data_IF_486761602518
#
_entry.id   IF_486761602518
#
_cell.length_a   1.000
_cell.length_b   1.000
_cell.length_c   1.000
_cell.angle_alpha   90.00
_cell.angle_beta   90.00
_cell.angle_gamma   90.00
#
_symmetry.space_group_name_H-M   'P 1'
#
loop_
_entity.id
_entity.type
_entity.pdbx_description
1 polymer ?
#
# COMPACT_ATOMS: atom_id res chain seq x y z
N UNK A 1 34.59 -13.55 -13.17
CA UNK A 1 33.49 -12.85 -12.89
C UNK A 1 32.16 -14.33 -12.45
N UNK A 2 31.27 -14.22 -11.29
CA UNK A 2 30.67 -15.48 -11.22
C UNK A 2 29.10 -14.84 -11.73
N UNK A 3 28.66 -15.62 -12.94
CA UNK A 3 27.35 -15.12 -13.22
C UNK A 3 26.45 -15.06 -12.22
N UNK A 4 25.68 -13.78 -12.37
CA UNK A 4 24.66 -13.47 -11.38
C UNK A 4 23.79 -14.51 -11.33
N UNK A 5 23.30 -14.83 -10.39
CA UNK A 5 22.06 -16.32 -10.06
C UNK A 5 21.02 -15.83 -11.00
N UNK A 6 20.34 -16.65 -11.81
CA UNK A 6 19.81 -16.25 -12.70
C UNK A 6 18.07 -15.96 -11.90
N UNK A 7 17.51 -14.42 -11.97
CA UNK A 7 16.41 -14.39 -11.52
C UNK A 7 15.50 -15.58 -11.92
N UNK A 8 14.48 -16.45 -10.80
CA UNK A 8 13.58 -17.35 -10.83
C UNK A 8 12.72 -16.79 -12.13
N UNK A 9 12.71 -17.12 -12.93
CA UNK A 9 11.44 -17.17 -14.26
C UNK A 9 9.92 -17.10 -13.27
N UNK A 10 9.55 -15.45 -13.53
CA UNK A 10 8.56 -15.42 -12.38
C UNK A 10 7.57 -16.17 -12.95
N UNK A 11 6.98 -17.30 -12.01
CA UNK A 11 5.80 -18.21 -13.06
C UNK A 11 4.78 -17.15 -13.13
N UNK A 12 4.23 -17.14 -13.79
CA UNK A 12 2.69 -16.09 -14.59
C UNK A 12 2.18 -15.71 -13.42
N UNK A 13 2.34 -14.24 -13.28
CA UNK A 13 2.03 -14.21 -12.18
C UNK A 13 0.58 -13.89 -11.97
N UNK A 14 -0.31 -14.58 -11.10
CA UNK A 14 -1.45 -14.06 -11.24
C UNK A 14 -2.27 -12.40 -11.66
N UNK A 15 -2.86 -12.21 -12.73
CA UNK A 15 -3.21 -11.07 -12.95
C UNK A 15 -3.89 -10.37 -11.61
N UNK A 16 -2.57 -9.55 -11.16
CA UNK A 16 -3.67 -8.44 -10.08
C UNK A 16 -4.48 -7.54 -10.29
N UNK A 17 -6.00 -7.00 -10.20
CA UNK A 17 -6.95 -6.09 -10.67
C UNK A 17 -6.75 -5.26 -8.99
N UNK A 18 -6.81 -4.24 -9.20
CA UNK A 18 -6.80 -3.02 -8.45
C UNK A 18 -7.45 -2.17 -8.46
N UNK A 19 -8.22 -2.08 -9.93
CA UNK A 19 -8.98 -1.10 -9.58
C UNK A 19 -10.43 -1.54 -10.85
N UNK A 20 -11.62 -0.62 -10.57
CA UNK A 20 -12.87 -0.76 -11.06
C UNK A 20 -12.55 -0.60 -12.44
N UNK A 21 -11.34 -0.07 -13.35
CA UNK A 21 -10.98 -0.21 -14.54
C UNK A 21 -10.51 -1.58 -14.83
N UNK A 22 -9.45 -1.94 -14.12
CA UNK A 22 -9.12 -3.43 -14.15
C UNK A 22 -9.80 -4.35 -14.82
N UNK A 23 -10.78 -4.19 -13.24
CA UNK A 23 -11.66 -5.54 -13.40
C UNK A 23 -12.35 -5.47 -14.50
N UNK A 24 -13.25 -4.03 -14.90
CA UNK A 24 -13.85 -4.25 -16.52
C UNK A 24 -13.10 -4.67 -17.80
N UNK A 25 -11.57 -4.16 -17.58
CA UNK A 25 -10.87 -4.81 -18.82
C UNK A 25 -10.53 -6.13 -18.42
N UNK A 26 -10.37 -6.55 -17.81
CA UNK A 26 -10.62 -8.10 -17.62
C UNK A 26 -11.13 -9.29 -17.99
N UNK A 27 -12.86 -8.91 -17.75
CA UNK A 27 -13.56 -9.54 -17.61
C UNK A 27 -14.23 -9.01 -18.94
N UNK A 28 -14.40 -8.01 -19.66
CA UNK A 28 -13.96 -7.77 -21.48
C UNK A 28 -13.19 -8.83 -22.55
N UNK A 29 -11.96 -8.42 -21.35
CA UNK A 29 -11.00 -9.18 -22.77
C UNK A 29 -11.08 -10.83 -22.41
N UNK A 30 -11.30 -10.92 -21.19
CA UNK A 30 -11.15 -12.76 -21.00
C UNK A 30 -12.41 -13.68 -20.65
N UNK A 31 -13.72 -13.03 -20.40
CA UNK A 31 -14.71 -12.83 -19.96
C UNK A 31 -14.71 -14.05 -18.78
N UNK A 32 -13.68 -13.95 -18.00
CA UNK A 32 -13.14 -14.82 -16.63
C UNK A 32 -12.66 -14.15 -16.02
N UNK A 33 -12.47 -14.61 -14.61
CA UNK A 33 -11.62 -14.07 -13.51
C UNK A 33 -10.74 -15.10 -12.73
N UNK A 34 -10.94 -16.23 -13.21
CA UNK A 34 -10.05 -17.13 -12.86
C UNK A 34 -8.52 -17.18 -12.74
N UNK A 35 -7.75 -17.29 -11.39
CA UNK A 35 -6.88 -17.33 -11.15
C UNK A 35 -6.44 -15.33 -10.98
N UNK A 36 -7.28 -14.83 -11.18
CA UNK A 36 -6.86 -13.26 -10.54
C UNK A 36 -6.52 -12.66 -9.32
N UNK A 37 -6.21 -12.25 -8.88
CA UNK A 37 -6.04 -11.27 -7.45
C UNK A 37 -6.88 -10.12 -7.86
N UNK A 38 -8.15 -10.26 -6.67
CA UNK A 38 -8.83 -8.83 -7.08
C UNK A 38 -8.41 -8.22 -5.51
N UNK A 39 -7.78 -6.78 -5.29
CA UNK A 39 -7.67 -6.37 -4.23
C UNK A 39 -8.43 -4.91 -3.69
N UNK A 40 -8.95 -4.77 -2.98
CA UNK A 40 -9.55 -3.49 -2.41
C UNK A 40 -10.19 -2.99 -3.26
N UNK A 41 -11.06 -3.69 -4.69
CA UNK A 41 -11.98 -3.08 -5.74
C UNK A 41 -13.26 -3.16 -4.81
N UNK A 42 -14.13 -1.85 -4.90
CA UNK A 42 -15.66 -2.17 -4.49
C UNK A 42 -16.16 -2.83 -5.79
N UNK A 43 -17.07 -4.30 -5.31
CA UNK A 43 -17.58 -4.39 -6.62
C UNK A 43 -18.66 -4.67 -5.92
N UNK A 44 -19.42 -4.00 -5.63
CA UNK A 44 -21.04 -4.01 -5.01
C UNK A 44 -21.82 -3.40 -6.58
N UNK A 45 -21.56 -2.91 -7.45
CA UNK A 45 -21.73 -2.54 -8.72
C UNK A 45 -21.56 -3.40 -9.72
N UNK A 46 -20.91 -4.60 -9.53
CA UNK A 46 -20.51 -5.83 -10.43
C UNK A 46 -21.25 -6.76 -9.92
N UNK A 47 -22.05 -6.88 -8.92
CA UNK A 47 -23.24 -8.46 -9.02
C UNK A 47 -23.61 -9.35 -10.27
N UNK A 48 -23.87 -8.83 -10.87
CA UNK A 48 -24.52 -9.32 -12.05
C UNK A 48 -23.61 -9.97 -12.70
N UNK A 49 -21.98 -9.25 -13.00
CA UNK A 49 -20.76 -9.64 -13.15
C UNK A 49 -20.79 -10.96 -12.94
N UNK A 50 -20.21 -10.64 -11.80
CA UNK A 50 -19.52 -12.18 -10.17
C UNK A 50 -20.62 -12.66 -10.21
N UNK A 51 -21.87 -13.05 -10.34
CA UNK A 51 -22.76 -14.25 -10.51
C UNK A 51 -22.72 -15.40 -12.10
N UNK A 52 -22.25 -14.43 -12.76
CA UNK A 52 -21.98 -15.47 -14.13
C UNK A 52 -20.36 -15.93 -14.74
N UNK A 53 -19.77 -15.07 -14.24
CA UNK A 53 -17.57 -15.27 -14.27
C UNK A 53 -17.15 -16.27 -13.75
N UNK A 54 -16.48 -17.10 -14.36
CA UNK A 54 -16.10 -18.32 -13.85
C UNK A 54 -14.73 -17.52 -12.50
N UNK A 55 -14.84 -17.60 -11.69
CA UNK A 55 -14.03 -17.19 -10.51
C UNK A 55 -12.90 -18.53 -9.56
N UNK A 56 -12.75 -19.32 -10.18
CA UNK A 56 -12.01 -20.46 -10.35
C UNK A 56 -10.83 -20.13 -9.58
N UNK A 57 -10.18 -20.39 -8.72
CA UNK A 57 -9.01 -20.21 -7.97
C UNK A 57 -8.64 -18.80 -7.78
N UNK A 58 -9.60 -17.81 -8.54
CA UNK A 58 -9.38 -16.16 -7.92
C UNK A 58 -9.11 -16.00 -6.79
N UNK A 59 -8.40 -14.68 -5.80
CA UNK A 59 -8.48 -14.67 -4.73
C UNK A 59 -8.74 -13.10 -4.50
N UNK A 60 -10.23 -12.78 -3.53
CA UNK A 60 -10.53 -11.78 -3.63
C UNK A 60 -9.99 -10.80 -2.25
N UNK A 61 -9.32 -9.93 -1.80
CA UNK A 61 -8.59 -9.28 -0.73
C UNK A 61 -9.53 -8.25 -0.43
N UNK A 62 -10.68 -8.07 0.52
CA UNK A 62 -11.34 -6.64 0.96
C UNK A 62 -12.00 -6.44 0.42
N UNK A 63 -12.28 -7.08 -0.99
CA UNK A 63 -13.40 -6.53 -2.08
C UNK A 63 -14.91 -6.52 -1.76
N UNK A 64 -15.46 -5.39 -1.39
CA UNK A 64 -17.15 -5.09 -0.76
C UNK A 64 -17.80 -5.59 -2.13
N UNK A 65 -18.73 -6.73 -2.10
CA UNK A 65 -19.46 -7.18 -2.29
C UNK A 65 -21.28 -7.37 -2.27
N UNK A 66 -21.92 -7.29 -3.13
CA UNK A 66 -23.45 -7.64 -2.75
C UNK A 66 -23.17 -9.27 -1.74
N UNK A 67 -23.87 -9.65 -0.97
CA UNK A 67 -24.21 -10.79 -0.11
C UNK A 67 -24.35 -12.09 -1.28
N UNK A 68 -25.11 -12.01 -2.46
CA UNK A 68 -24.95 -13.26 -3.46
C UNK A 68 -23.88 -13.20 -4.28
N UNK A 69 -23.17 -12.32 -4.46
CA UNK A 69 -22.12 -12.60 -5.41
C UNK A 69 -21.02 -12.93 -4.57
N UNK A 70 -20.80 -12.83 -3.26
CA UNK A 70 -19.54 -12.76 -2.40
C UNK A 70 -20.00 -14.72 -2.03
N UNK A 71 -21.05 -14.70 -2.11
CA UNK A 71 -21.43 -16.66 -1.81
C UNK A 71 -21.44 -17.40 -3.24
N UNK A 72 -22.15 -16.65 -4.26
CA UNK A 72 -21.70 -17.35 -5.92
C UNK A 72 -19.99 -17.35 -5.88
N UNK A 73 -19.19 -16.40 -5.44
CA UNK A 73 -17.47 -16.43 -5.83
C UNK A 73 -16.95 -17.67 -4.98
N UNK A 74 -17.31 -17.53 -3.52
CA UNK A 74 -17.18 -18.63 -2.96
C UNK A 74 -17.27 -20.35 -3.63
N UNK A 75 -18.18 -20.00 -3.88
CA UNK A 75 -19.25 -21.21 -4.35
C UNK A 75 -18.48 -22.08 -5.65
N UNK A 76 -17.65 -21.06 -6.35
CA UNK A 76 -16.85 -21.13 -8.21
C UNK A 76 -15.54 -21.34 -7.10
N UNK A 77 -15.24 -21.64 -5.72
CA UNK A 77 -13.91 -22.40 -5.73
C UNK A 77 -12.85 -20.86 -5.47
N UNK A 78 -13.50 -19.52 -5.61
CA UNK A 78 -12.61 -18.89 -5.04
C UNK A 78 -12.28 -18.35 -3.59
N UNK A 79 -11.57 -17.74 -3.00
CA UNK A 79 -11.33 -17.42 -1.44
C UNK A 79 -11.35 -15.96 -1.86
N UNK A 80 -12.59 -15.84 -0.45
CA UNK A 80 -12.84 -14.07 -0.39
C UNK A 80 -12.49 -14.01 0.71
N UNK A 81 -11.95 -13.03 1.15
CA UNK A 81 -11.43 -12.42 2.88
C UNK A 81 -12.52 -10.87 2.37
N UNK A 82 -13.41 -10.75 3.36
CA UNK A 82 -14.28 -9.86 3.46
C UNK A 82 -13.38 -8.14 3.42
N UNK A 83 -13.88 -7.09 3.20
CA UNK A 83 -13.41 -5.84 4.14
C UNK A 83 -13.68 -6.08 5.83
N UNK A 84 -12.75 -5.45 6.91
CA UNK A 84 -13.02 -5.46 7.76
C UNK A 84 -13.67 -3.97 8.19
N UNK A 85 -14.84 -3.80 8.99
CA UNK A 85 -15.20 -2.87 9.29
C UNK A 85 -14.99 -2.35 10.67
N UNK A 86 -14.73 -0.85 10.85
CA UNK A 86 -14.30 -0.58 12.13
C UNK A 86 -12.59 -0.26 12.10
N UNK A 87 -12.11 -0.77 11.12
CA UNK A 87 -10.35 -0.40 11.28
C UNK A 87 -10.25 1.10 10.93
N UNK A 88 -9.54 1.64 11.48
CA UNK A 88 -9.00 3.00 10.92
C UNK A 88 -7.99 3.08 9.27
N UNK A 89 -7.67 2.01 8.90
CA UNK A 89 -7.21 1.76 7.93
C UNK A 89 -7.96 0.56 6.80
N UNK A 90 -7.25 0.33 5.65
CA UNK A 90 -7.64 -0.70 5.16
C UNK A 90 -6.40 -1.52 5.00
N UNK A 91 -6.64 -2.82 5.59
CA UNK A 91 -5.32 -3.85 5.71
C UNK A 91 -5.37 -4.00 4.12
N UNK A 92 -6.28 -4.57 3.09
CA UNK A 92 -6.17 -4.79 2.01
C UNK A 92 -5.44 -3.89 0.89
N UNK A 93 -5.39 -2.58 0.55
CA UNK A 93 -4.68 -1.28 0.09
C UNK A 93 -3.72 -1.42 -1.01
N UNK A 94 -4.29 -1.44 -2.46
CA UNK A 94 -3.28 -2.17 -3.27
C UNK A 94 -2.30 -0.72 -3.87
N UNK A 95 -2.26 0.58 -2.92
CA UNK A 95 -1.50 1.25 -3.51
C UNK A 95 -0.63 2.11 -2.27
N UNK A 96 0.11 2.65 -2.22
CA UNK A 96 0.52 3.51 -1.09
C UNK A 96 -0.12 4.63 -0.30
N UNK A 97 0.11 4.85 0.55
CA UNK A 97 -0.77 6.52 0.92
C UNK A 97 0.04 7.78 0.53
N UNK A 98 -1.15 8.53 -0.03
CA UNK A 98 -0.69 9.92 -0.18
C UNK A 98 -1.01 10.56 1.01
N UNK A 99 0.32 11.90 1.44
CA UNK A 99 -0.09 12.72 1.97
C UNK A 99 -1.57 13.70 2.79
N UNK A 100 -1.99 13.83 1.45
CA UNK A 100 -3.58 14.32 1.76
C UNK A 100 -4.31 13.69 2.33
N UNK A 101 -4.48 11.87 2.16
CA UNK A 101 -4.76 10.86 3.05
C UNK A 101 -4.53 10.60 4.11
N UNK A 102 -3.50 10.45 4.80
CA UNK A 102 -2.46 10.51 5.84
C UNK A 102 -3.33 11.62 6.64
N UNK A 103 -3.05 13.11 6.15
CA UNK A 103 -3.47 13.98 6.86
C UNK A 103 -4.87 14.42 6.60
N UNK A 104 -5.33 13.94 6.64
CA UNK A 104 -6.99 14.06 5.68
C UNK A 104 -7.50 14.78 7.06
N UNK A 105 -8.19 15.78 7.91
CA UNK A 105 -9.11 16.59 8.94
C UNK A 105 -7.86 16.97 9.60
N UNK A 106 -6.84 17.20 9.38
CA UNK A 106 -5.90 18.01 9.86
C UNK A 106 -5.95 19.20 10.71
N UNK A 107 -6.96 20.03 10.12
CA UNK A 107 -7.69 21.46 10.52
C UNK A 107 -8.40 20.98 12.18
N UNK A 108 -8.81 19.74 12.11
CA UNK A 108 -9.66 18.78 13.27
C UNK A 108 -8.47 19.05 14.63
N UNK A 109 -6.88 18.73 14.06
CA UNK A 109 -5.84 18.32 14.68
C UNK A 109 -5.11 16.67 14.36
N UNK A 110 -4.03 16.79 14.74
CA UNK A 110 -3.34 15.67 14.03
C UNK A 110 -4.14 14.50 14.95
N UNK A 111 -4.54 14.24 15.76
CA UNK A 111 -5.16 13.03 16.59
C UNK A 111 -6.20 12.57 15.52
N UNK A 112 -7.14 13.78 14.81
CA UNK A 112 -8.24 13.52 14.14
C UNK A 112 -7.87 12.63 12.78
N UNK A 113 -6.28 12.52 12.40
CA UNK A 113 -5.96 12.27 11.16
C UNK A 113 -6.02 10.69 10.99
N UNK A 114 -6.11 10.12 9.87
CA UNK A 114 -6.21 8.79 9.43
C UNK A 114 -4.95 8.41 10.21
N UNK A 115 -3.54 8.67 9.91
CA UNK A 115 -2.41 8.62 10.20
C UNK A 115 -2.15 8.29 11.37
N UNK A 116 -2.34 9.55 13.22
CA UNK A 116 -2.85 9.16 14.24
C UNK A 116 -4.05 7.86 14.46
N UNK A 117 -4.78 8.65 14.19
CA UNK A 117 -6.00 6.69 14.17
C UNK A 117 -5.71 5.21 13.96
N UNK A 118 -4.93 5.06 12.98
CA UNK A 118 -3.81 3.79 12.55
C UNK A 118 -2.72 3.27 13.80
N UNK A 119 -1.62 4.58 14.02
CA UNK A 119 -0.82 4.39 14.93
C UNK A 119 -1.60 4.49 16.45
N UNK A 120 -2.91 5.16 16.40
CA UNK A 120 -3.42 4.50 17.47
C UNK A 120 -3.74 2.61 17.90
N UNK A 121 -4.13 2.63 17.01
CA UNK A 121 -5.06 1.54 17.00
C UNK A 121 -3.98 0.22 16.57
N UNK A 122 -2.46 0.97 16.23
CA UNK A 122 -0.90 -0.29 16.37
C UNK A 122 -1.22 -0.39 17.22
N UNK A 123 -0.57 0.96 19.00
CA UNK A 123 -0.17 1.20 19.58
C UNK A 123 -0.85 0.37 20.88
N UNK A 124 -2.21 0.03 20.49
CA UNK A 124 -3.70 -0.70 21.11
C UNK A 124 -3.29 -2.09 21.10
N UNK A 125 -2.90 -2.42 20.42
CA UNK A 125 -3.24 -4.17 19.53
C UNK A 125 -1.66 -4.24 19.55
N UNK A 126 -0.84 -4.00 19.39
CA UNK A 126 0.72 -4.95 19.11
C UNK A 126 1.17 -5.57 20.81
N UNK A 127 0.45 -5.15 21.92
CA UNK A 127 1.19 -5.98 23.24
C UNK A 127 -0.30 -6.68 23.30
N UNK A 128 -1.54 -6.94 23.22
CA UNK A 128 -2.67 -7.70 23.34
C UNK A 128 -3.05 -9.01 23.46
N UNK A 129 -2.30 -9.23 22.45
CA UNK A 129 -1.54 -10.94 21.74
C UNK A 129 -2.90 -11.36 20.74
N UNK A 130 -3.65 -10.66 20.52
CA UNK A 130 -4.57 -10.98 19.63
C UNK A 130 -4.51 -11.64 18.45
N UNK A 131 -4.31 -12.33 17.59
CA UNK A 131 -4.19 -12.84 16.74
C UNK A 131 -4.92 -11.97 15.42
N UNK A 132 -5.95 -11.93 15.23
CA UNK A 132 -6.60 -11.50 14.73
C UNK A 132 -6.12 -9.77 14.32
N UNK A 133 -5.80 -9.04 15.44
CA UNK A 133 -5.15 -7.71 15.28
C UNK A 133 -3.68 -8.17 14.39
N UNK A 134 -2.98 -9.51 14.91
CA UNK A 134 -1.71 -9.70 14.55
C UNK A 134 -1.82 -9.55 13.28
N UNK A 135 -2.96 -10.54 12.49
CA UNK A 135 -3.07 -10.86 11.24
C UNK A 135 -3.24 -9.61 10.31
N UNK A 136 -4.06 -8.79 10.71
CA UNK A 136 -4.30 -7.46 9.85
C UNK A 136 -3.19 -6.70 9.78
N UNK A 137 -2.49 -6.54 10.72
CA UNK A 137 -1.32 -5.83 10.73
C UNK A 137 -0.32 -6.49 9.59
N UNK A 138 0.10 -7.64 9.63
CA UNK A 138 0.63 -8.73 8.81
C UNK A 138 0.31 -8.69 7.40
N UNK A 139 -0.72 -8.42 6.97
CA UNK A 139 -1.68 -8.05 5.98
C UNK A 139 -1.24 -6.71 5.21
N UNK A 140 -1.51 -5.91 5.84
CA UNK A 140 -1.52 -4.56 5.98
C UNK A 140 0.08 -3.88 5.29
N UNK A 141 1.09 -4.35 5.77
CA UNK A 141 2.38 -4.47 6.39
C UNK A 141 2.84 -4.79 4.57
N UNK A 142 2.74 -6.22 4.49
CA UNK A 142 2.74 -6.71 3.12
C UNK A 142 1.86 -6.30 2.05
N UNK A 143 0.85 -5.75 1.78
CA UNK A 143 -0.11 -4.67 0.73
C UNK A 143 0.46 -3.66 0.66
N UNK A 144 1.25 -2.71 2.01
CA UNK A 144 1.97 -1.80 1.48
C UNK A 144 3.28 -1.87 1.10
N UNK A 145 4.28 -3.33 1.61
CA UNK A 145 5.07 -3.52 0.98
C UNK A 145 5.01 -3.73 -0.71
N UNK A 146 4.63 -4.44 -0.94
CA UNK A 146 4.29 -4.90 -2.52
C UNK A 146 3.67 -3.54 -3.46
N UNK A 147 2.70 -2.96 -2.83
CA UNK A 147 2.38 -1.76 -3.32
C UNK A 147 4.16 -0.24 -3.51
N UNK A 148 4.83 -0.43 -2.63
CA UNK A 148 5.80 0.03 -2.53
C UNK A 148 6.93 -0.10 -3.59
N UNK A 149 7.12 -1.26 -3.77
CA UNK A 149 7.40 -1.95 -4.43
C UNK A 149 7.65 -1.89 -5.52
N UNK A 150 6.01 -1.91 -6.21
CA UNK A 150 5.39 -1.31 -7.90
C UNK A 150 6.03 0.11 -8.13
N UNK A 151 6.00 0.98 -6.96
CA UNK A 151 5.97 2.19 -6.95
C UNK A 151 7.11 2.71 -7.27
N UNK A 152 8.56 1.44 -6.17
CA UNK A 152 10.06 1.98 -6.72
C UNK A 152 10.76 1.20 -7.62
N UNK A 153 9.73 0.26 -8.59
CA UNK A 153 10.38 0.01 -9.89
C UNK A 153 11.30 0.82 -10.53
N UNK A 154 12.64 0.30 -11.27
CA UNK A 154 13.29 1.45 -11.66
C UNK A 154 14.15 2.26 -11.24
N UNK A 155 13.79 2.80 -10.23
CA UNK A 155 14.17 3.74 -9.24
C UNK A 155 15.81 3.17 -8.26
N UNK A 156 16.08 4.12 -8.78
CA UNK A 156 17.59 4.24 -7.58
C UNK A 156 17.51 4.63 -6.09
N UNK A 157 17.32 4.06 -5.13
CA UNK A 157 16.85 4.29 -4.24
C UNK A 157 17.98 4.03 -3.01
N UNK A 158 17.79 5.78 -2.32
CA UNK A 158 18.87 5.40 -0.97
C UNK A 158 17.62 5.68 0.20
N UNK A 159 18.22 5.21 1.30
CA UNK A 159 17.38 5.35 2.47
C UNK A 159 18.34 6.20 3.43
N UNK A 160 17.76 7.21 3.61
CA UNK A 160 18.22 8.00 4.75
C UNK A 160 18.00 8.14 6.18
N UNK A 161 18.45 7.34 6.83
CA UNK A 161 18.19 7.09 8.02
C UNK A 161 18.19 8.27 9.26
N UNK A 162 17.57 9.02 10.51
CA UNK A 162 18.56 9.41 11.22
C UNK A 162 17.43 10.42 12.50
N UNK A 163 17.60 10.78 13.37
CA UNK A 163 17.10 11.14 14.77
C UNK A 163 15.91 11.85 14.25
N UNK A 164 14.67 12.03 15.01
CA UNK A 164 13.35 12.71 14.88
C UNK A 164 13.53 14.22 15.94
N UNK A 165 14.51 14.10 16.74
CA UNK A 165 15.00 15.13 17.82
C UNK A 165 15.67 16.42 17.22
N UNK A 166 16.51 15.79 15.60
CA UNK A 166 16.56 17.40 15.09
C UNK A 166 16.28 18.52 14.83
N UNK A 167 16.02 19.63 15.18
CA UNK A 167 14.70 20.55 15.27
C UNK A 167 15.29 21.39 13.80
N UNK A 168 14.13 22.53 12.71
CA UNK A 168 14.79 22.95 11.89
C UNK A 168 15.55 23.90 12.51
N UNK A 169 15.97 25.04 11.56
CA UNK A 169 16.96 26.06 11.13
C UNK A 169 18.31 25.90 12.19
N UNK A 170 18.88 24.19 12.38
CA UNK A 170 19.88 24.21 12.84
C UNK A 170 20.62 23.41 11.38
N UNK A 171 22.26 23.60 11.90
CA UNK A 171 23.17 23.07 11.00
C UNK A 171 23.05 22.22 10.27
N UNK A 172 22.73 21.27 11.42
CA UNK A 172 22.34 19.67 11.14
C UNK A 172 21.31 19.61 10.35
N UNK A 173 20.13 20.28 10.62
CA UNK A 173 18.87 19.91 9.49
C UNK A 173 19.12 20.48 8.11
N UNK A 174 20.07 21.53 8.17
CA UNK A 174 20.24 22.30 6.90
C UNK A 174 21.39 20.80 5.71
N UNK A 175 21.86 20.91 6.91
CA UNK A 175 23.38 19.32 6.47
C UNK A 175 22.33 18.32 5.37
N UNK A 176 21.01 17.51 6.13
CA UNK A 176 20.41 16.50 6.18
C UNK A 176 19.54 17.08 4.48
N UNK A 177 19.11 18.25 4.92
CA UNK A 177 18.16 18.85 3.64
C UNK A 177 18.75 18.69 2.45
N UNK A 178 20.69 19.30 2.61
CA UNK A 178 21.19 19.38 1.36
C UNK A 178 21.86 18.34 0.83
N UNK A 179 21.64 17.41 1.87
CA UNK A 179 21.97 15.85 1.15
C UNK A 179 20.61 15.14 0.74
N UNK A 180 20.17 15.17 1.44
CA UNK A 180 18.60 14.87 -0.03
C UNK A 180 18.42 15.75 -1.19
N UNK A 181 18.84 17.24 -1.06
CA UNK A 181 18.77 17.80 -2.62
C UNK A 181 19.84 17.21 -3.32
N UNK A 182 20.54 16.38 -2.92
CA UNK A 182 21.82 16.27 -3.89
C UNK A 182 22.16 15.10 -4.15
N UNK A 183 21.39 14.09 -3.87
CA UNK A 183 20.68 13.03 -3.84
C UNK A 183 19.98 12.69 -5.22
N UNK A 184 18.67 13.88 -4.76
CA UNK A 184 17.43 13.97 -5.83
C UNK A 184 18.02 14.53 -7.14
N UNK A 185 19.14 15.46 -7.01
CA UNK A 185 19.43 16.15 -8.18
C UNK A 185 20.42 14.85 -9.18
N UNK A 186 21.36 13.90 -8.19
CA UNK A 186 22.19 13.06 -8.63
C UNK A 186 21.02 11.93 -9.26
N UNK A 187 19.98 12.13 -9.35
CA UNK A 187 18.57 10.53 -9.95
C UNK A 187 18.62 9.77 -8.85
N UNK A 188 18.87 9.87 -7.43
CA UNK A 188 18.34 9.04 -6.61
C UNK A 188 16.84 9.44 -6.18
N UNK A 189 16.05 8.65 -5.82
CA UNK A 189 14.81 8.63 -5.26
C UNK A 189 15.36 8.95 -3.56
N UNK A 190 15.21 9.59 -3.06
CA UNK A 190 15.04 9.85 -1.41
C UNK A 190 13.99 9.28 -0.78
N UNK A 191 14.59 7.83 0.08
CA UNK A 191 13.17 7.34 0.79
C UNK A 191 13.58 7.30 2.55
N UNK A 192 12.99 7.55 3.14
CA UNK A 192 13.13 8.06 4.62
C UNK A 192 11.74 7.10 5.20
N UNK A 193 12.21 6.96 6.88
CA UNK A 193 10.82 6.86 8.02
C UNK A 193 9.87 7.50 7.85
N UNK A 194 9.97 8.68 7.17
CA UNK A 194 8.71 9.84 7.20
C UNK A 194 8.41 10.70 8.66
N UNK A 195 9.39 10.43 9.66
CA UNK A 195 9.13 10.78 10.54
C UNK A 195 9.99 12.64 10.43
N UNK A 196 9.81 13.42 11.55
CA UNK A 196 9.91 14.77 12.19
C UNK A 196 11.86 14.63 11.64
N UNK A 197 12.49 15.48 11.76
CA UNK A 197 13.93 16.02 12.19
C UNK A 197 14.91 15.69 10.87
N UNK A 198 15.64 14.74 11.08
CA UNK A 198 16.37 14.75 9.89
C UNK A 198 16.07 13.77 8.45
N UNK A 199 14.93 12.74 8.81
CA UNK A 199 13.99 12.18 8.00
C UNK A 199 13.47 13.53 7.32
N UNK A 200 12.46 14.24 7.97
CA UNK A 200 12.10 15.15 7.53
C UNK A 200 12.97 16.41 6.61
N UNK A 201 14.00 16.43 6.95
CA UNK A 201 15.06 17.31 6.55
C UNK A 201 15.34 16.92 4.88
N UNK A 202 15.69 15.32 5.05
CA UNK A 202 15.83 14.97 3.88
C UNK A 202 14.60 14.34 2.47
N UNK A 203 13.73 14.57 3.12
CA UNK A 203 12.47 14.56 2.14
C UNK A 203 12.22 15.99 1.56
N UNK A 204 12.33 17.02 2.57
CA UNK A 204 12.10 18.34 1.93
C UNK A 204 13.46 18.95 1.30
N UNK A 205 14.68 18.28 1.48
CA UNK A 205 15.77 18.40 0.70
C UNK A 205 15.25 18.12 -0.66
N UNK A 206 15.27 16.85 -0.89
CA UNK A 206 15.01 16.50 -2.03
C UNK A 206 13.54 16.81 -2.97
N UNK A 207 12.51 17.07 -2.35
CA UNK A 207 11.25 17.77 -2.41
C UNK A 207 11.55 19.19 -3.36
N UNK A 208 12.73 19.84 -2.63
CA UNK A 208 13.29 21.40 -3.02
C UNK A 208 14.38 21.22 -4.17
N UNK A 209 14.61 19.87 -4.90
CA UNK A 209 15.80 20.13 -5.37
C UNK A 209 15.46 20.50 -6.92
N UNK A 210 14.33 20.67 -7.67
CA UNK A 210 13.80 21.33 -8.94
C UNK A 210 14.19 22.84 -8.71
N UNK A 211 14.17 23.46 -7.59
CA UNK A 211 14.10 24.80 -6.85
C UNK A 211 15.46 25.42 -7.18
#
# INVERSE_FOLDING_TARGET
MPTPPDRPRRAARAQEIESLAEFDRAVAEHGSLARCRVQAVDLTGRTDALLRLDTTDAVFLGSPMAPEAAARVRASGALVFPPVPGLPFDPYRGCPYTPDELFASLEEGYEATPDARAHGWFRRTTADGDVFASMLRAIHDDAVSDALDEVLDGCRVVGVMGGHAMTRGTVEYAGAARLGRSLARAGYTVATGGGPGAMEAANLGAYAAPF
#
